data_IF_667234287612
#
_entry.id   IF_667234287612
#
_cell.length_a   1.000
_cell.length_b   1.000
_cell.length_c   1.000
_cell.angle_alpha   90.00
_cell.angle_beta   90.00
_cell.angle_gamma   90.00
#
_symmetry.space_group_name_H-M   'P 1'
#
loop_
_entity.id
_entity.type
_entity.pdbx_description
1 polymer ?
#
# COMPACT_ATOMS: atom_id res chain seq x y z
N UNK A 1 4.14 -31.83 10.56
CA UNK A 1 4.80 -31.47 9.60
C UNK A 1 5.92 -30.50 10.12
N UNK A 2 7.23 -30.39 9.47
CA UNK A 2 8.76 -29.60 10.07
C UNK A 2 8.71 -28.50 8.80
N UNK A 3 8.34 -27.50 9.42
CA UNK A 3 8.52 -25.86 8.12
C UNK A 3 9.79 -26.21 8.04
N UNK A 4 10.66 -25.80 6.29
CA UNK A 4 11.81 -25.08 5.58
C UNK A 4 12.56 -24.34 7.10
N UNK A 5 13.74 -24.30 7.06
CA UNK A 5 14.69 -23.31 8.04
C UNK A 5 14.90 -21.68 7.17
N UNK A 6 14.56 -21.92 6.34
CA UNK A 6 14.56 -20.47 5.86
C UNK A 6 13.35 -19.97 5.33
N UNK A 7 12.10 -20.15 6.09
CA UNK A 7 10.84 -19.69 6.36
C UNK A 7 10.63 -19.34 7.96
N UNK A 8 11.41 -19.78 8.35
CA UNK A 8 11.10 -19.63 9.96
C UNK A 8 11.95 -18.11 10.18
N UNK A 9 11.64 -17.46 11.32
CA UNK A 9 11.86 -16.12 11.55
C UNK A 9 12.04 -16.22 13.85
N UNK A 10 12.93 -15.46 14.13
CA UNK A 10 12.76 -15.09 15.57
C UNK A 10 12.02 -13.95 15.50
N UNK A 11 11.18 -13.44 16.23
CA UNK A 11 10.51 -12.60 16.55
C UNK A 11 11.19 -11.89 17.90
N UNK A 12 11.30 -10.32 18.03
CA UNK A 12 11.54 -9.42 18.99
C UNK A 12 12.17 -10.16 20.01
N UNK A 13 10.41 -10.82 20.58
CA UNK A 13 10.42 -11.38 22.30
C UNK A 13 11.09 -12.61 22.16
N UNK A 14 11.76 -13.73 20.86
CA UNK A 14 12.51 -14.50 21.21
C UNK A 14 11.81 -15.94 20.59
N UNK A 15 10.17 -15.56 20.35
CA UNK A 15 9.19 -16.64 19.83
C UNK A 15 9.70 -16.77 18.25
N UNK A 16 9.87 -18.34 17.91
CA UNK A 16 10.04 -18.77 16.46
C UNK A 16 8.64 -18.69 15.67
N UNK A 17 8.95 -18.26 14.56
CA UNK A 17 7.66 -18.07 14.09
C UNK A 17 7.58 -18.28 12.17
N UNK A 18 6.59 -18.27 11.51
CA UNK A 18 7.11 -18.88 10.07
C UNK A 18 6.36 -17.82 9.49
N UNK A 19 6.57 -17.62 8.52
CA UNK A 19 6.80 -16.49 7.43
C UNK A 19 5.73 -17.28 6.52
N UNK A 20 4.08 -17.06 6.27
CA UNK A 20 2.99 -17.40 5.97
C UNK A 20 2.95 -16.18 4.51
N UNK A 21 2.86 -16.66 3.12
CA UNK A 21 2.41 -15.61 2.77
C UNK A 21 0.91 -15.34 2.32
N UNK A 22 0.46 -14.20 2.50
CA UNK A 22 -0.62 -13.61 2.67
C UNK A 22 -1.76 -13.60 1.67
N UNK A 23 -0.86 -12.97 0.78
CA UNK A 23 -1.41 -12.45 -0.54
C UNK A 23 -0.10 -12.16 -1.78
N UNK A 24 0.07 -12.07 -2.99
CA UNK A 24 0.74 -11.82 -3.98
C UNK A 24 0.17 -10.85 -5.25
N UNK A 25 0.49 -9.47 -5.62
CA UNK A 25 -0.35 -8.97 -6.44
C UNK A 25 0.55 -7.69 -6.85
N UNK A 26 -0.15 -6.68 -7.62
CA UNK A 26 0.59 -5.19 -7.81
C UNK A 26 0.12 -4.71 -7.08
N UNK A 27 0.83 -3.38 -7.39
CA UNK A 27 0.02 -2.24 -6.62
C UNK A 27 -0.20 -0.91 -7.07
N UNK A 28 -0.56 -0.15 -6.90
CA UNK A 28 -0.07 1.25 -7.38
C UNK A 28 -0.32 2.12 -6.14
N UNK A 29 0.36 3.44 -5.87
CA UNK A 29 0.08 4.47 -5.01
C UNK A 29 0.36 5.76 -5.68
N UNK A 30 -1.03 6.28 -5.48
CA UNK A 30 -1.08 8.03 -5.80
C UNK A 30 -1.31 8.75 -4.67
N UNK A 31 -0.97 10.07 -4.68
CA UNK A 31 -1.01 11.02 -4.00
C UNK A 31 -2.17 12.33 -4.43
N UNK A 32 -2.47 13.11 -4.08
CA UNK A 32 -3.33 13.99 -4.25
C UNK A 32 -3.00 15.48 -4.47
N UNK A 33 -3.35 16.28 -5.73
CA UNK A 33 -2.85 17.32 -5.97
C UNK A 33 -3.70 18.29 -5.67
N UNK A 34 -3.86 19.51 -5.64
CA UNK A 34 -4.50 20.89 -5.27
C UNK A 34 -4.63 21.31 -7.29
N UNK A 35 -5.89 21.10 -7.46
CA UNK A 35 -5.60 21.89 -9.14
C UNK A 35 -5.14 22.58 -9.32
N UNK A 36 -5.33 23.84 -8.70
CA UNK A 36 -5.08 25.53 -8.83
C UNK A 36 -3.23 25.39 -8.73
N UNK A 37 -3.16 24.66 -7.51
CA UNK A 37 -1.74 25.32 -7.37
C UNK A 37 -0.60 24.21 -7.98
N UNK A 38 -1.22 22.50 -7.71
CA UNK A 38 -0.02 21.73 -8.13
C UNK A 38 0.32 21.07 -6.89
N UNK A 39 -0.13 21.46 -5.79
CA UNK A 39 0.84 21.16 -4.32
C UNK A 39 0.42 19.89 -4.06
N UNK A 40 1.28 18.98 -3.45
CA UNK A 40 1.23 17.53 -2.83
C UNK A 40 0.14 17.52 -1.54
N UNK A 41 -1.20 17.06 -1.39
CA UNK A 41 -1.51 16.62 -0.38
C UNK A 41 -0.39 16.07 0.83
N UNK A 42 -0.19 15.87 1.89
CA UNK A 42 0.32 15.20 3.14
C UNK A 42 -0.35 13.65 3.08
N UNK A 43 -1.67 13.06 1.87
CA UNK A 43 -1.35 11.50 2.39
C UNK A 43 -1.18 10.79 0.91
N UNK A 44 -1.48 9.99 0.57
CA UNK A 44 -1.17 8.90 -0.35
C UNK A 44 -2.28 7.65 0.04
N UNK A 45 -2.99 7.53 -1.26
CA UNK A 45 -3.66 6.32 -1.36
C UNK A 45 -3.19 4.81 -1.83
N UNK A 46 -2.87 3.98 -0.92
CA UNK A 46 -2.02 2.54 -1.74
C UNK A 46 -3.68 1.37 -2.08
N UNK A 47 -3.32 0.95 -3.30
CA UNK A 47 -4.09 -0.11 -4.07
C UNK A 47 -3.43 -1.48 -3.91
N UNK A 48 -4.06 -2.44 -3.73
CA UNK A 48 -3.16 -3.57 -3.37
C UNK A 48 -4.08 -4.29 -4.87
N UNK A 49 -3.82 -5.02 -5.90
CA UNK A 49 -4.40 -5.99 -6.23
C UNK A 49 -3.64 -7.25 -6.27
N UNK A 50 -4.09 -8.28 -5.21
CA UNK A 50 -3.89 -9.77 -5.41
C UNK A 50 -5.07 -10.58 -5.36
N UNK A 51 -5.03 -11.34 -4.50
CA UNK A 51 -6.29 -12.79 -4.41
C UNK A 51 -7.62 -11.69 -3.89
N UNK A 52 -7.19 -10.33 -3.30
CA UNK A 52 -8.26 -9.31 -3.24
C UNK A 52 -7.70 -7.96 -3.66
N UNK A 53 -8.99 -6.92 -4.29
CA UNK A 53 -8.48 -5.77 -4.05
C UNK A 53 -9.03 -4.95 -3.02
N UNK A 54 -7.44 -4.39 -2.74
CA UNK A 54 -7.95 -3.79 -1.19
C UNK A 54 -7.29 -2.21 -1.31
N UNK A 55 -8.30 -1.36 -0.78
CA UNK A 55 -7.46 0.45 -0.77
C UNK A 55 -7.33 0.39 0.26
N UNK A 56 -5.89 1.49 0.82
CA UNK A 56 -5.69 1.78 2.22
C UNK A 56 -5.32 3.53 1.85
N UNK A 57 -5.50 4.34 2.81
CA UNK A 57 -5.12 5.69 3.33
C UNK A 57 -3.74 5.59 3.96
N UNK A 58 -2.59 5.78 3.33
CA UNK A 58 -1.55 6.21 4.32
C UNK A 58 -1.39 7.55 4.93
N UNK A 59 -1.25 7.72 5.65
CA UNK A 59 -0.90 8.87 6.64
C UNK A 59 0.44 8.78 7.44
N UNK A 60 0.82 10.01 7.30
CA UNK A 60 2.04 10.43 8.10
C UNK A 60 1.61 10.72 9.81
N UNK A 61 2.41 10.13 10.35
CA UNK A 61 2.33 10.40 11.53
C UNK A 61 3.94 11.40 12.21
N UNK A 62 3.61 11.69 13.63
CA UNK A 62 4.66 12.84 13.75
C UNK A 62 5.55 11.98 14.29
N UNK A 63 5.86 10.44 14.45
CA UNK A 63 7.45 10.23 15.24
C UNK A 63 7.75 9.35 14.10
N UNK A 64 7.17 9.81 12.87
CA UNK A 64 7.91 8.76 11.58
C UNK A 64 7.04 7.39 10.79
N UNK A 65 6.35 7.23 11.83
CA UNK A 65 5.29 6.14 11.58
C UNK A 65 4.49 6.58 10.37
N UNK A 66 3.81 5.43 9.92
CA UNK A 66 2.24 5.63 8.88
C UNK A 66 1.28 5.17 9.71
N UNK A 67 0.33 5.20 9.49
CA UNK A 67 -1.13 4.94 10.31
C UNK A 67 -1.14 4.02 8.27
N UNK A 68 -2.21 3.63 8.69
CA UNK A 68 -2.55 2.87 7.05
C UNK A 68 -3.95 2.78 7.50
N UNK A 69 -5.09 2.78 7.12
CA UNK A 69 -6.73 2.77 7.17
C UNK A 69 -7.41 2.54 5.69
N UNK A 70 -7.59 1.13 6.35
CA UNK A 70 -8.33 0.53 5.48
C UNK A 70 -10.07 1.39 4.91
N UNK A 71 -9.82 1.08 3.55
CA UNK A 71 -11.35 1.87 2.89
C UNK A 71 -11.92 0.67 2.10
N UNK A 72 -12.87 1.27 1.34
CA UNK A 72 -13.95 0.22 0.95
C UNK A 72 -13.14 0.75 -0.88
N UNK A 73 -12.96 -0.46 -1.14
CA UNK A 73 -12.35 -1.06 -2.90
C UNK A 73 -13.66 -0.15 -3.42
N UNK A 74 -12.99 1.05 -4.26
CA UNK A 74 -14.23 1.74 -4.98
C UNK A 74 -14.14 1.70 -6.43
N UNK A 75 -13.39 0.50 -6.64
CA UNK A 75 -13.52 0.14 -8.42
C UNK A 75 -12.12 0.55 -8.96
N UNK A 76 -12.34 0.44 -10.32
CA UNK A 76 -11.08 1.17 -11.34
C UNK A 76 -11.58 2.16 -11.57
N UNK A 77 -10.45 3.37 -11.62
CA UNK A 77 -10.36 4.82 -12.11
C UNK A 77 -9.39 5.21 -12.72
N UNK A 78 -9.70 6.23 -13.12
CA UNK A 78 -7.74 7.06 -13.75
C UNK A 78 -7.71 7.87 -12.56
N UNK A 79 -6.33 7.81 -12.92
CA UNK A 79 -5.62 8.57 -11.82
C UNK A 79 -4.50 9.30 -13.23
N UNK A 80 -3.93 10.48 -12.70
CA UNK A 80 -2.82 11.85 -13.35
C UNK A 80 -1.89 11.00 -13.04
N UNK A 81 -0.79 10.79 -14.50
CA UNK A 81 0.55 10.91 -14.33
C UNK A 81 1.52 12.13 -14.85
N UNK A 82 1.92 12.25 -13.69
CA UNK A 82 2.83 13.99 -13.62
C UNK A 82 3.85 13.71 -14.92
N UNK A 83 4.22 12.35 -14.87
CA UNK A 83 5.42 12.55 -15.54
C UNK A 83 5.82 12.60 -16.98
N UNK A 84 3.99 11.72 -17.40
CA UNK A 84 3.62 11.61 -19.21
C UNK A 84 2.85 12.87 -19.25
N UNK A 85 2.04 13.58 -18.37
CA UNK A 85 1.23 14.67 -18.53
C UNK A 85 -0.08 14.06 -18.97
N UNK A 86 -0.65 12.77 -18.49
CA UNK A 86 -1.96 12.46 -18.83
C UNK A 86 -2.70 11.88 -18.12
N UNK A 87 -3.74 11.05 -18.48
CA UNK A 87 -4.15 10.53 -17.63
C UNK A 87 -4.17 8.59 -17.83
N UNK A 88 -3.70 7.94 -16.56
CA UNK A 88 -3.60 6.18 -16.70
C UNK A 88 -4.69 5.47 -15.97
N UNK A 89 -4.83 4.40 -16.61
CA UNK A 89 -6.10 3.88 -15.79
C UNK A 89 -5.19 3.00 -14.41
N UNK A 90 -5.76 3.24 -13.20
CA UNK A 90 -5.64 2.61 -11.94
C UNK A 90 -4.97 0.77 -12.06
#
# INVERSE_FOLDING_TARGET
>A
MKYPGEVLTKSKKGKIEVRSLADRGRFVRYGYLDPESGKKSGKIKLVLFGEKEEEFFIIPVKDGRNLMLPVEFKGRRKIWDESKGEETDL
#
